data_IF_769229971194
#
_entry.id   IF_769229971194
#
_cell.length_a   1.000
_cell.length_b   1.000
_cell.length_c   1.000
_cell.angle_alpha   90.00
_cell.angle_beta   90.00
_cell.angle_gamma   90.00
#
_symmetry.space_group_name_H-M   'P 1'
#
loop_
_entity.id
_entity.type
_entity.pdbx_description
1 polymer ?
#
# COMPACT_ATOMS: atom_id res chain seq x y z
N UNK A 1 33.54 12.02 14.20
CA UNK A 1 33.86 10.57 14.16
C UNK A 1 34.15 10.26 15.64
N UNK A 2 33.53 9.03 16.07
CA UNK A 2 33.20 8.80 17.61
C UNK A 2 35.23 7.85 18.30
N UNK A 3 35.08 8.86 19.44
CA UNK A 3 36.35 8.35 20.24
C UNK A 3 36.69 6.59 20.17
N UNK A 4 37.59 6.15 20.17
CA UNK A 4 38.17 4.76 19.70
C UNK A 4 37.63 4.26 21.38
N UNK A 5 37.61 4.61 22.47
CA UNK A 5 37.04 4.04 23.64
C UNK A 5 35.53 3.65 23.55
N UNK A 6 34.69 4.79 22.57
CA UNK A 6 33.05 4.57 22.17
C UNK A 6 32.83 3.61 21.37
N UNK A 7 33.99 3.60 19.85
CA UNK A 7 33.75 2.35 19.13
C UNK A 7 33.88 1.33 19.53
N UNK A 8 34.90 0.55 20.60
CA UNK A 8 34.96 -0.90 21.35
C UNK A 8 33.42 -1.16 21.88
N UNK A 9 32.70 -0.12 22.72
CA UNK A 9 31.34 -0.40 23.31
C UNK A 9 30.74 -0.51 22.35
N UNK A 10 30.68 -0.26 21.24
CA UNK A 10 29.66 -0.67 20.31
C UNK A 10 29.87 -1.58 18.83
N UNK A 11 30.39 -2.63 19.46
CA UNK A 11 30.93 -3.60 18.33
C UNK A 11 29.41 -5.04 17.83
N UNK A 12 28.42 -5.19 19.10
CA UNK A 12 27.14 -5.42 19.01
C UNK A 12 26.44 -4.46 17.69
N UNK A 13 26.72 -3.17 18.06
CA UNK A 13 26.30 -2.67 16.50
C UNK A 13 26.53 -2.36 14.78
N UNK A 14 28.02 -2.85 15.00
CA UNK A 14 29.11 -3.17 13.77
C UNK A 14 27.97 -4.87 13.20
N UNK A 15 27.66 -5.34 14.31
CA UNK A 15 26.96 -6.62 13.81
C UNK A 15 25.60 -6.46 13.80
N UNK A 16 24.87 -5.43 14.40
CA UNK A 16 23.69 -4.73 14.09
C UNK A 16 23.77 -4.55 12.48
N UNK A 17 24.30 -3.24 12.29
CA UNK A 17 24.02 -2.78 10.81
C UNK A 17 24.64 -3.65 9.74
N UNK A 18 25.19 -4.66 9.96
CA UNK A 18 25.35 -5.71 8.71
C UNK A 18 23.93 -6.49 8.85
N UNK A 19 23.05 -6.83 9.67
CA UNK A 19 21.77 -6.83 10.02
C UNK A 19 20.99 -5.71 8.91
N UNK A 20 20.82 -5.02 10.03
CA UNK A 20 20.06 -3.30 8.73
C UNK A 20 20.47 -3.43 7.21
N UNK A 21 21.65 -3.42 7.08
CA UNK A 21 21.99 -3.25 5.36
C UNK A 21 21.58 -4.16 4.54
N UNK A 22 21.09 -5.90 5.36
CA UNK A 22 20.55 -6.93 4.76
C UNK A 22 19.30 -6.45 4.64
N UNK A 23 18.26 -5.90 5.85
CA UNK A 23 16.93 -5.19 5.42
C UNK A 23 16.50 -4.62 4.27
N UNK A 24 17.83 -3.50 4.55
CA UNK A 24 17.21 -2.54 3.10
C UNK A 24 17.67 -3.11 1.69
N UNK A 25 18.65 -4.31 1.67
CA UNK A 25 18.27 -5.07 0.30
C UNK A 25 17.28 -5.83 0.05
N UNK A 26 17.14 -6.41 0.89
CA UNK A 26 15.62 -6.92 1.32
C UNK A 26 14.68 -6.35 0.17
N UNK A 27 13.79 -5.05 1.21
CA UNK A 27 12.94 -3.88 0.72
C UNK A 27 13.67 -3.35 -0.44
N UNK A 28 14.73 -3.18 -1.15
CA UNK A 28 15.18 -2.58 -2.34
C UNK A 28 14.54 -3.88 -3.23
N UNK A 29 14.99 -4.67 -3.13
CA UNK A 29 14.34 -6.41 -4.11
C UNK A 29 12.99 -6.27 -4.35
N UNK A 30 12.03 -5.80 -2.92
CA UNK A 30 10.51 -5.79 -3.46
C UNK A 30 10.43 -4.49 -4.32
N UNK A 31 10.74 -3.33 -4.06
CA UNK A 31 10.53 -2.09 -4.65
C UNK A 31 10.78 -2.41 -6.01
N UNK A 32 11.70 -3.50 -6.58
CA UNK A 32 12.01 -3.34 -7.84
C UNK A 32 10.94 -4.69 -8.21
N UNK A 33 11.16 -5.50 -7.96
CA UNK A 33 9.43 -6.07 -8.32
C UNK A 33 8.21 -5.21 -8.16
N UNK A 34 8.00 -4.65 -7.76
CA UNK A 34 6.56 -3.40 -7.48
C UNK A 34 7.00 -2.44 -9.40
N UNK A 35 8.09 -2.16 -9.35
CA UNK A 35 8.23 -1.50 -10.32
C UNK A 35 8.64 -2.31 -11.70
N UNK A 36 8.80 -3.39 -11.89
CA UNK A 36 8.81 -4.10 -12.75
C UNK A 36 8.17 -4.18 -14.27
N UNK A 37 6.53 -4.35 -13.79
CA UNK A 37 5.38 -4.06 -15.04
C UNK A 37 4.96 -3.18 -15.04
N UNK A 38 5.13 -2.22 -14.20
CA UNK A 38 4.30 -0.79 -14.21
C UNK A 38 3.98 -0.04 -15.82
N UNK A 39 5.30 -0.58 -16.57
CA UNK A 39 5.27 -0.04 -17.92
C UNK A 39 4.08 -0.35 -19.10
N UNK A 40 3.32 -1.29 -18.50
CA UNK A 40 1.94 -2.49 -19.08
C UNK A 40 0.69 -2.28 -18.21
N UNK A 41 1.07 -1.36 -17.03
CA UNK A 41 0.08 -1.25 -16.03
C UNK A 41 -1.25 -1.12 -16.27
N UNK A 42 -1.13 0.41 -17.00
CA UNK A 42 -2.75 0.97 -17.39
C UNK A 42 -3.07 0.90 -18.56
N UNK A 43 -4.26 -0.04 -18.90
CA UNK A 43 -4.94 -0.66 -19.89
C UNK A 43 -5.43 0.77 -20.70
N UNK A 44 -5.49 1.47 -19.95
CA UNK A 44 -6.29 2.83 -20.84
C UNK A 44 -4.88 3.95 -21.52
N UNK A 45 -4.03 3.68 -21.71
CA UNK A 45 -2.78 4.45 -22.25
C UNK A 45 -2.36 3.47 -23.03
N UNK A 46 -1.83 4.17 -24.18
CA UNK A 46 -1.55 3.45 -25.46
C UNK A 46 0.39 3.27 -25.31
N UNK A 47 0.33 2.06 -25.07
CA UNK A 47 1.76 1.78 -25.02
C UNK A 47 2.67 1.80 -25.73
N UNK A 48 2.49 1.71 -27.14
CA UNK A 48 2.96 1.96 -28.20
C UNK A 48 3.42 3.38 -28.80
N UNK A 49 3.41 4.35 -28.07
CA UNK A 49 3.62 5.52 -28.35
C UNK A 49 5.14 5.64 -27.28
N UNK A 50 6.28 6.35 -28.52
CA UNK A 50 7.33 6.33 -27.67
C UNK A 50 7.57 8.06 -26.85
N UNK A 51 8.14 7.78 -25.78
CA UNK A 51 8.67 8.68 -24.76
C UNK A 51 8.14 10.51 -25.00
N UNK A 52 8.00 10.57 -25.95
CA UNK A 52 7.01 12.00 -26.22
C UNK A 52 6.05 12.41 -26.62
N UNK A 53 5.45 13.53 -26.00
CA UNK A 53 4.29 13.99 -26.17
C UNK A 53 3.25 13.32 -26.20
N UNK A 54 2.32 13.23 -24.73
CA UNK A 54 1.12 14.05 -24.90
C UNK A 54 0.30 13.68 -23.11
N UNK A 55 0.67 14.62 -22.22
CA UNK A 55 0.56 14.74 -20.97
C UNK A 55 1.54 15.14 -20.13
N UNK A 56 1.70 16.47 -20.14
CA UNK A 56 3.08 16.87 -19.60
C UNK A 56 2.35 16.75 -17.51
N UNK A 57 1.95 16.07 -16.80
CA UNK A 57 2.53 15.49 -15.71
C UNK A 57 3.75 14.96 -15.74
N UNK A 58 4.71 15.51 -15.68
CA UNK A 58 6.38 15.00 -15.75
C UNK A 58 6.04 13.94 -14.41
N UNK A 59 5.78 12.74 -14.62
CA UNK A 59 5.29 11.51 -13.75
C UNK A 59 7.09 10.91 -13.68
N UNK A 60 8.29 11.31 -14.48
CA UNK A 60 10.24 11.19 -13.84
C UNK A 60 9.99 12.29 -13.09
N UNK A 61 11.01 12.55 -12.13
CA UNK A 61 11.74 13.54 -11.61
C UNK A 61 13.09 13.09 -12.57
N UNK A 62 13.22 13.55 -13.40
CA UNK A 62 14.77 13.83 -14.20
C UNK A 62 15.63 14.72 -12.50
N UNK A 63 15.97 14.20 -11.46
CA UNK A 63 16.60 15.07 -10.54
C UNK A 63 17.51 15.57 -11.13
N UNK A 64 18.27 15.44 -12.77
CA UNK A 64 18.93 15.84 -13.06
C UNK A 64 18.95 17.29 -13.61
N UNK A 65 17.70 17.62 -13.70
CA UNK A 65 17.14 18.72 -14.39
C UNK A 65 16.42 19.64 -13.39
N UNK A 66 16.86 19.97 -12.43
CA UNK A 66 16.45 20.92 -11.48
C UNK A 66 17.01 22.08 -11.20
N UNK A 67 16.54 23.25 -11.71
CA UNK A 67 17.14 24.18 -11.72
C UNK A 67 18.08 24.85 -9.87
N UNK A 68 17.23 24.18 -9.29
CA UNK A 68 17.57 24.53 -7.68
C UNK A 68 17.93 23.44 -7.07
N UNK A 69 18.75 22.63 -6.59
CA UNK A 69 19.67 21.84 -6.38
C UNK A 69 18.21 21.35 -4.45
N UNK A 70 18.29 22.86 -3.46
CA UNK A 70 17.40 22.59 -2.55
C UNK A 70 16.21 22.10 -3.12
N UNK A 71 15.09 22.40 -3.86
CA UNK A 71 13.73 21.77 -4.54
C UNK A 71 13.93 20.32 -4.88
N UNK A 72 15.60 19.76 -5.43
CA UNK A 72 15.40 18.34 -6.19
C UNK A 72 15.43 17.98 -4.77
N UNK A 73 16.59 18.61 -3.81
CA UNK A 73 16.69 17.46 -3.07
C UNK A 73 15.45 17.42 -1.78
N UNK A 74 14.37 17.74 -1.43
CA UNK A 74 13.24 18.33 -1.23
C UNK A 74 12.16 17.14 -1.79
N UNK A 75 12.23 17.18 -2.82
CA UNK A 75 11.43 16.11 -4.17
C UNK A 75 11.45 14.76 -3.39
N UNK A 76 13.19 14.40 -3.78
CA UNK A 76 13.96 13.38 -3.59
C UNK A 76 13.26 12.54 -2.31
N UNK A 77 13.48 13.75 -0.90
CA UNK A 77 13.24 13.31 0.25
C UNK A 77 11.71 12.32 0.57
N UNK A 78 10.82 13.92 0.02
CA UNK A 78 9.35 13.41 -0.07
C UNK A 78 9.01 11.85 -0.84
N UNK A 79 9.60 11.92 -1.99
CA UNK A 79 9.21 10.11 -2.36
C UNK A 79 10.28 9.06 -1.62
N UNK A 80 11.03 9.42 -1.24
CA UNK A 80 11.34 8.38 -0.37
C UNK A 80 10.54 8.03 0.61
N UNK A 81 9.83 9.22 1.25
CA UNK A 81 8.64 9.12 2.22
C UNK A 81 7.66 8.51 1.68
N UNK A 82 7.48 8.31 0.59
CA UNK A 82 5.98 7.91 0.11
C UNK A 82 6.59 5.89 -0.27
N UNK A 83 7.73 5.89 -0.59
CA UNK A 83 8.16 4.40 -0.75
C UNK A 83 8.34 4.15 0.71
N UNK A 84 8.81 4.90 1.60
CA UNK A 84 8.68 3.92 2.78
C UNK A 84 6.84 3.58 3.44
N UNK A 85 6.31 4.80 2.76
CA UNK A 85 4.98 4.92 3.53
C UNK A 85 4.21 3.47 2.85
N UNK A 86 4.40 3.40 1.74
CA UNK A 86 4.00 1.81 0.97
C UNK A 86 4.48 0.39 1.83
N UNK A 87 5.78 0.80 2.18
CA UNK A 87 6.23 -0.97 3.09
C UNK A 87 5.14 -0.79 4.15
N UNK A 88 5.55 0.29 4.88
CA UNK A 88 4.30 0.44 5.95
C UNK A 88 2.47 -0.38 5.41
N UNK A 89 2.06 0.43 4.65
CA UNK A 89 0.67 0.04 3.69
C UNK A 89 1.03 -1.45 3.79
N UNK A 90 1.86 -2.27 3.07
CA UNK A 90 1.94 -3.32 2.63
C UNK A 90 1.75 -4.44 4.25
N UNK A 91 2.01 -3.60 5.00
CA UNK A 91 2.10 -4.72 6.10
C UNK A 91 0.35 -4.49 6.60
N UNK A 92 0.23 -3.00 6.75
CA UNK A 92 -1.41 -3.33 7.18
C UNK A 92 -2.40 -3.91 6.19
N UNK A 93 -2.17 -3.53 4.89
CA UNK A 93 -3.11 -4.57 4.01
C UNK A 93 -3.07 -5.95 3.83
N UNK A 94 -1.84 -6.41 3.79
CA UNK A 94 -1.34 -7.78 3.05
C UNK A 94 -0.67 -8.55 3.95
N UNK A 95 -0.26 -8.09 5.39
CA UNK A 95 0.56 -9.18 6.21
C UNK A 95 -0.51 -9.79 7.35
N UNK A 96 -0.18 -10.26 8.64
CA UNK A 96 -0.95 -10.81 9.26
C UNK A 96 -0.79 -9.92 10.52
N UNK A 97 0.65 -9.43 10.51
CA UNK A 97 0.62 -8.24 11.74
C UNK A 97 -0.49 -7.03 11.47
N UNK A 98 -0.69 -7.09 10.11
CA UNK A 98 -1.94 -5.71 10.49
C UNK A 98 -3.36 -6.75 10.15
N UNK A 99 -3.93 -7.43 10.72
CA UNK A 99 -4.84 -8.55 10.89
C UNK A 99 -5.91 -7.91 12.03
N UNK A 100 -5.29 -6.93 13.17
CA UNK A 100 -5.86 -6.71 14.33
C UNK A 100 -5.69 -4.96 13.89
N UNK A 101 -5.53 -4.69 12.88
CA UNK A 101 -5.94 -2.86 12.38
C UNK A 101 -6.71 -2.96 12.01
N UNK A 102 -7.05 -3.82 10.61
CA UNK A 102 -8.05 -4.05 9.95
C UNK A 102 -9.26 -4.86 10.30
N UNK A 103 -9.01 -5.55 11.37
CA UNK A 103 -10.49 -6.10 12.03
C UNK A 103 -10.79 -4.58 12.90
N UNK A 104 -10.39 -3.85 13.16
CA UNK A 104 -10.92 -2.56 13.73
C UNK A 104 -11.35 -1.63 12.78
N UNK A 105 -10.91 -1.47 11.14
CA UNK A 105 -11.11 -0.40 10.02
C UNK A 105 -11.92 -1.06 9.33
N UNK A 106 -11.83 -2.27 9.06
CA UNK A 106 -12.52 -2.57 8.17
C UNK A 106 -14.01 -3.71 8.13
N UNK A 107 -13.43 -4.11 9.59
CA UNK A 107 -14.94 -5.10 9.97
C UNK A 107 -16.32 -4.46 10.18
N UNK A 108 -16.01 -2.91 10.41
CA UNK A 108 -17.20 -2.15 10.83
C UNK A 108 -17.76 -1.61 9.39
N UNK A 109 -17.06 -1.43 8.44
CA UNK A 109 -17.22 -1.13 6.96
C UNK A 109 -18.32 -2.31 6.06
N UNK A 110 -17.64 -3.52 6.52
CA UNK A 110 -18.13 -5.18 5.82
C UNK A 110 -19.11 -5.48 6.75
N UNK A 111 -19.68 -5.38 8.04
CA UNK A 111 -20.42 -5.56 8.76
C UNK A 111 -21.94 -4.74 8.47
N UNK A 112 -21.06 -3.65 8.09
CA UNK A 112 -22.51 -2.68 7.67
C UNK A 112 -23.43 -3.12 5.96
N UNK A 113 -22.02 -3.39 5.50
CA UNK A 113 -22.72 -4.00 4.10
C UNK A 113 -23.52 -5.26 4.27
N UNK A 114 -23.25 -6.42 5.18
CA UNK A 114 -23.75 -7.31 5.40
C UNK A 114 -25.71 -7.20 5.78
N UNK A 115 -25.30 -6.34 7.18
CA UNK A 115 -26.54 -5.30 7.83
C UNK A 115 -27.60 -4.74 6.73
N UNK A 116 -27.15 -4.23 5.63
CA UNK A 116 -28.13 -3.35 4.73
C UNK A 116 -28.68 -4.57 3.98
N UNK A 117 -27.36 -5.07 3.45
CA UNK A 117 -27.69 -6.70 2.02
C UNK A 117 -27.40 -7.50 3.11
N UNK A 118 -28.21 -7.95 3.38
CA UNK A 118 -28.25 -9.52 4.32
C UNK A 118 -28.25 -11.01 3.15
N UNK A 119 -27.69 -11.87 3.36
CA UNK A 119 -27.13 -13.30 2.20
C UNK A 119 -28.48 -13.59 1.97
N UNK A 120 -29.36 -13.58 2.94
CA UNK A 120 -30.83 -14.57 3.15
C UNK A 120 -31.82 -13.87 2.19
N UNK A 121 -31.65 -11.89 2.14
CA UNK A 121 -32.43 -11.12 1.34
C UNK A 121 -31.68 -11.02 -0.17
N UNK A 122 -30.53 -11.13 0.02
CA UNK A 122 -29.69 -10.58 -1.29
C UNK A 122 -29.00 -12.05 -2.01
N UNK A 123 -29.62 -12.80 -2.37
CA UNK A 123 -28.71 -14.22 -2.68
C UNK A 123 -27.72 -13.71 -4.02
N UNK A 124 -27.83 -13.07 -4.48
CA UNK A 124 -26.71 -12.68 -5.81
C UNK A 124 -26.41 -10.96 -5.26
N UNK A 125 -25.02 -10.81 -4.80
CA UNK A 125 -24.90 -9.44 -4.60
C UNK A 125 -24.20 -8.85 -5.13
N UNK A 126 -23.68 -9.40 -6.48
CA UNK A 126 -22.68 -9.04 -7.41
C UNK A 126 -24.08 -8.28 -8.74
N UNK A 127 -24.92 -7.81 -8.09
CA UNK A 127 -25.92 -6.27 -8.43
C UNK A 127 -25.32 -5.07 -7.67
N UNK A 128 -24.75 -5.61 -6.74
CA UNK A 128 -24.45 -4.60 -5.40
C UNK A 128 -23.13 -3.52 -5.97
N UNK A 129 -23.49 -2.35 -6.43
CA UNK A 129 -21.68 -2.11 -6.77
C UNK A 129 -21.23 -0.83 -5.87
N UNK A 130 -20.24 -1.23 -5.25
CA UNK A 130 -19.43 -0.71 -3.60
C UNK A 130 -18.45 -0.03 -4.56
N UNK A 131 -18.24 0.97 -3.92
CA UNK A 131 -16.88 1.94 -4.46
C UNK A 131 -16.12 2.33 -3.29
N UNK A 132 -14.89 2.37 -3.43
CA UNK A 132 -13.99 2.14 -2.12
C UNK A 132 -13.04 3.46 -3.02
N UNK A 133 -13.31 4.99 -2.74
CA UNK A 133 -12.44 6.02 -2.56
C UNK A 133 -11.35 5.87 -1.27
N UNK A 134 -9.81 6.22 -2.50
CA UNK A 134 -8.40 5.92 -1.67
C UNK A 134 -8.55 4.50 -1.45
N UNK A 135 -8.41 3.41 -1.87
CA UNK A 135 -8.20 2.06 -1.67
C UNK A 135 -7.13 1.93 -1.43
N UNK A 136 -5.80 2.50 -1.37
CA UNK A 136 -4.89 2.11 -1.21
C UNK A 136 -4.00 0.87 -1.89
N UNK A 137 -3.66 0.10 -1.25
CA UNK A 137 -3.24 -1.25 -1.33
C UNK A 137 -4.33 -2.40 -2.09
N UNK A 138 -5.73 -2.03 -1.77
CA UNK A 138 -6.83 -2.59 -2.70
C UNK A 138 -7.39 -3.69 -1.49
N UNK A 139 -7.08 -4.17 -0.24
CA UNK A 139 -7.56 -4.87 0.82
C UNK A 139 -9.00 -5.08 1.04
N UNK A 140 -9.37 -3.64 1.14
CA UNK A 140 -10.76 -3.17 1.34
C UNK A 140 -11.71 -3.84 0.22
N UNK A 141 -10.85 -3.51 -0.68
CA UNK A 141 -11.87 -3.41 -2.05
C UNK A 141 -11.84 -5.20 -2.75
N UNK A 142 -11.09 -6.00 -1.86
CA UNK A 142 -10.80 -7.29 -2.24
C UNK A 142 -11.85 -8.05 -1.23
N UNK A 143 -11.59 -7.26 0.07
CA UNK A 143 -12.58 -8.24 1.27
C UNK A 143 -14.15 -7.71 1.07
N UNK A 144 -14.44 -6.59 0.05
CA UNK A 144 -15.96 -6.48 -0.39
C UNK A 144 -16.40 -7.47 -1.32
N UNK A 145 -15.05 -7.80 -2.41
CA UNK A 145 -15.56 -8.44 -3.39
C UNK A 145 -15.52 -9.90 -2.91
N UNK A 146 -14.76 -10.29 -2.20
CA UNK A 146 -14.90 -11.58 -1.61
C UNK A 146 -16.26 -11.84 -0.52
N UNK A 147 -17.06 -10.91 -0.65
CA UNK A 147 -18.30 -11.52 0.36
C UNK A 147 -19.09 -10.83 -0.97
N UNK A 148 -19.19 -11.06 -2.33
CA UNK A 148 -19.98 -11.26 -3.64
C UNK A 148 -20.25 -9.78 -4.02
N UNK A 149 -19.79 -8.89 -3.68
CA UNK A 149 -20.38 -7.57 -3.97
C UNK A 149 -19.37 -7.30 -5.46
N UNK A 150 -19.97 -6.26 -6.07
CA UNK A 150 -19.45 -5.69 -7.37
C UNK A 150 -18.39 -4.63 -6.61
N UNK A 151 -17.21 -4.96 -6.67
CA UNK A 151 -16.40 -3.64 -5.74
C UNK A 151 -15.26 -2.98 -7.02
N UNK A 152 -15.26 -1.54 -7.13
CA UNK A 152 -14.39 -0.69 -7.66
C UNK A 152 -13.98 0.11 -6.50
N UNK A 153 -12.34 -0.32 -6.37
CA UNK A 153 -11.57 0.81 -5.62
C UNK A 153 -11.17 2.41 -6.54
N UNK A 154 -11.11 2.95 -5.85
CA UNK A 154 -9.89 4.52 -6.55
C UNK A 154 -8.89 4.77 -5.48
N UNK A 155 -7.88 5.05 -6.70
CA UNK A 155 -6.54 5.38 -5.96
C UNK A 155 -5.98 6.35 -7.11
N UNK A 156 -5.21 7.55 -6.39
CA UNK A 156 -4.86 8.91 -7.25
C UNK A 156 -3.05 8.65 -7.26
N UNK A 157 -2.51 7.58 -6.15
CA UNK A 157 -1.17 7.69 -5.88
C UNK A 157 -0.38 6.39 -6.73
N UNK A 158 0.13 7.08 -7.61
CA UNK A 158 1.31 6.08 -8.10
C UNK A 158 1.83 4.75 -7.54
N UNK A 159 2.13 5.39 -6.32
CA UNK A 159 3.00 4.48 -5.24
C UNK A 159 2.20 3.20 -4.45
N UNK A 160 1.03 3.76 -4.49
CA UNK A 160 -0.17 2.65 -3.92
C UNK A 160 -0.35 2.21 -5.26
N UNK A 161 -0.97 2.46 -6.36
CA UNK A 161 -0.97 1.55 -7.83
C UNK A 161 -0.18 0.37 -8.00
N UNK A 162 1.04 1.04 -8.36
CA UNK A 162 2.00 0.61 -8.47
C UNK A 162 2.23 -1.00 -7.34
N UNK A 163 2.55 -1.06 -6.08
CA UNK A 163 2.33 -1.97 -5.20
C UNK A 163 0.73 -2.81 -5.33
N UNK A 164 0.04 -1.96 -5.22
CA UNK A 164 -1.45 -2.69 -5.48
C UNK A 164 -1.26 -4.23 -6.45
N UNK A 165 -1.02 -3.29 -7.32
CA UNK A 165 -0.94 -4.14 -8.63
C UNK A 165 -0.13 -5.74 -8.94
N UNK A 166 1.27 -5.09 -8.38
CA UNK A 166 2.11 -6.15 -7.98
C UNK A 166 1.27 -7.28 -6.74
N UNK A 167 0.73 -6.73 -5.46
CA UNK A 167 0.33 -7.86 -4.87
C UNK A 167 -0.84 -8.14 -5.50
N UNK A 168 -1.75 -7.59 -6.47
CA UNK A 168 -3.17 -8.38 -6.18
C UNK A 168 -2.92 -8.86 -7.24
N UNK A 169 -2.21 -9.05 -8.35
CA UNK A 169 -2.13 -9.70 -10.22
C UNK A 169 -0.40 -10.67 -9.93
N UNK A 170 0.52 -10.51 -8.98
CA UNK A 170 1.55 -11.05 -9.07
C UNK A 170 2.35 -11.53 -8.11
N UNK A 171 1.62 -11.69 -7.25
CA UNK A 171 1.60 -12.87 -5.67
C UNK A 171 0.37 -13.88 -5.84
N UNK A 172 0.65 -15.21 -6.16
CA UNK A 172 -0.22 -16.05 -6.05
C UNK A 172 -0.35 -16.70 -4.71
N UNK A 173 1.14 -16.49 -3.81
CA UNK A 173 1.40 -17.59 -2.84
C UNK A 173 1.49 -17.01 -1.78
N UNK A 174 0.80 -16.80 -0.41
CA UNK A 174 1.00 -16.56 0.83
C UNK A 174 2.06 -16.77 1.28
N UNK A 175 2.53 -15.27 1.99
CA UNK A 175 3.42 -15.39 2.68
C UNK A 175 5.01 -15.28 2.13
N UNK A 176 4.51 -15.42 0.88
CA UNK A 176 5.97 -15.45 -0.04
C UNK A 176 7.16 -14.48 -0.09
N UNK A 177 6.75 -13.20 -0.06
CA UNK A 177 7.54 -12.09 0.04
C UNK A 177 7.51 -11.52 1.47
N UNK A 178 8.57 -10.60 1.92
CA UNK A 178 9.10 -10.16 3.49
C UNK A 178 9.76 -8.60 3.06
N UNK A 179 9.25 -7.90 3.67
CA UNK A 179 9.38 -6.67 3.97
C UNK A 179 10.32 -5.98 5.32
N UNK A 180 11.03 -5.20 5.44
CA UNK A 180 11.32 -4.65 6.66
C UNK A 180 10.59 -3.03 7.00
N UNK A 181 9.84 -2.90 7.19
CA UNK A 181 8.60 -1.79 7.23
C UNK A 181 9.45 -0.47 8.15
N UNK A 182 9.73 -0.83 9.00
CA UNK A 182 11.02 -0.32 10.48
C UNK A 182 12.17 0.05 10.33
N UNK A 183 12.47 0.27 9.30
CA UNK A 183 14.31 0.36 9.03
C UNK A 183 14.39 1.64 9.20
N UNK A 184 13.27 2.60 8.61
CA UNK A 184 13.82 3.91 8.57
C UNK A 184 13.44 4.84 9.94
N UNK A 185 12.69 3.89 11.01
CA UNK A 185 12.57 4.38 12.17
C UNK A 185 14.05 4.57 13.28
N UNK A 186 14.10 5.46 13.30
CA UNK A 186 15.58 5.43 14.37
C UNK A 186 15.15 5.55 15.89
N UNK A 187 14.26 5.99 16.24
CA UNK A 187 13.70 6.42 17.33
C UNK A 187 12.14 5.60 18.03
N UNK A 188 12.13 5.85 19.29
CA UNK A 188 10.85 5.12 19.96
C UNK A 188 10.80 3.18 19.88
N UNK A 189 12.60 2.91 19.44
CA UNK A 189 12.63 1.46 19.89
C UNK A 189 13.33 0.88 21.09
N UNK A 190 12.50 -0.02 21.65
CA UNK A 190 12.64 -0.62 23.27
C UNK A 190 14.02 -1.61 22.82
N UNK A 191 13.95 -2.11 21.91
CA UNK A 191 15.22 -2.99 21.53
C UNK A 191 16.10 -2.55 19.81
N UNK A 192 17.06 -3.06 19.39
CA UNK A 192 17.44 -2.89 18.01
C UNK A 192 17.04 -3.92 17.18
N UNK A 193 16.16 -5.12 17.63
CA UNK A 193 15.62 -5.87 16.96
C UNK A 193 14.39 -5.32 16.01
N UNK A 194 13.53 -4.24 17.09
CA UNK A 194 12.05 -3.73 16.78
C UNK A 194 12.48 -2.94 15.04
N UNK A 195 13.91 -1.93 14.95
CA UNK A 195 13.84 -1.89 13.68
C UNK A 195 13.70 -2.80 12.13
N UNK A 196 14.29 -3.84 12.74
CA UNK A 196 14.31 -5.16 11.81
C UNK A 196 13.38 -5.79 11.53
N UNK A 197 12.15 -5.90 12.40
CA UNK A 197 11.26 -6.73 12.72
C UNK A 197 10.98 -6.41 10.81
N UNK A 198 10.53 -7.98 10.63
CA UNK A 198 10.30 -8.65 9.17
C UNK A 198 8.78 -8.54 9.35
N UNK A 199 8.15 -8.10 8.10
CA UNK A 199 6.79 -8.91 8.03
C UNK A 199 6.86 -9.54 6.91
N UNK A 200 5.87 -10.72 6.77
CA UNK A 200 5.69 -11.67 5.69
C UNK A 200 4.08 -10.91 4.79
N UNK A 201 4.27 -10.95 3.73
CA UNK A 201 2.89 -10.77 2.80
C UNK A 201 2.75 -11.41 1.73
N UNK A 202 1.95 -11.72 0.81
CA UNK A 202 0.22 -11.48 1.20
C UNK A 202 0.14 -12.31 1.86
N UNK A 203 -0.63 -12.12 3.22
CA UNK A 203 -1.02 -13.12 4.38
C UNK A 203 -2.34 -14.19 3.81
N UNK A 204 -3.22 -13.63 2.54
CA UNK A 204 -3.45 -14.89 1.78
C UNK A 204 -3.22 -14.46 0.26
N UNK A 205 -3.69 -15.40 -0.40
CA UNK A 205 -3.59 -15.68 -1.75
C UNK A 205 -4.24 -14.46 -2.67
N UNK A 206 -4.18 -13.50 -3.50
CA UNK A 206 -5.26 -12.82 -3.96
C UNK A 206 -6.28 -13.44 -5.10
N UNK A 207 -5.59 -13.42 -5.77
CA UNK A 207 -5.72 -14.59 -6.93
C UNK A 207 -7.17 -15.59 -6.43
N UNK A 208 -7.36 -15.51 -5.57
CA UNK A 208 -8.58 -16.07 -5.20
C UNK A 208 -10.06 -15.75 -5.52
N UNK A 209 -10.31 -14.73 -5.30
CA UNK A 209 -11.33 -13.94 -5.18
C UNK A 209 -11.68 -12.87 -5.90
N UNK A 210 -11.39 -12.77 -7.42
CA UNK A 210 -11.07 -11.74 -7.78
C UNK A 210 -11.99 -11.02 -9.55
N UNK A 211 -13.39 -11.85 -9.35
CA UNK A 211 -14.46 -12.27 -9.97
C UNK A 211 -15.49 -10.71 -10.04
N UNK A 212 -15.04 -9.51 -9.63
CA UNK A 212 -15.62 -8.43 -9.27
C UNK A 212 -15.15 -7.28 -8.69
N UNK A 213 -13.73 -7.60 -8.55
CA UNK A 213 -13.05 -6.13 -8.55
C UNK A 213 -12.09 -5.71 -9.42
N UNK A 214 -12.05 -4.48 -9.08
CA UNK A 214 -11.70 -3.32 -10.15
C UNK A 214 -10.76 -2.38 -9.26
N UNK A 215 -9.74 -1.58 -9.54
CA UNK A 215 -9.17 -0.44 -9.54
C UNK A 215 -9.20 1.19 -10.25
N UNK A 216 -9.63 1.97 -10.24
CA UNK A 216 -9.64 3.23 -10.57
C UNK A 216 -8.13 3.98 -10.25
N UNK A 217 -7.66 4.30 -11.43
CA UNK A 217 -6.91 5.19 -11.21
C UNK A 217 -6.63 7.10 -11.17
N UNK A 218 -6.69 7.88 -10.61
CA UNK A 218 -7.20 9.37 -10.81
C UNK A 218 -7.72 10.15 -9.15
N UNK A 219 -7.88 11.08 -9.73
CA UNK A 219 -9.01 11.71 -8.61
C UNK A 219 -10.35 11.28 -8.23
N UNK A 220 -10.25 10.98 -6.70
CA UNK A 220 -11.83 10.93 -6.79
C UNK A 220 -13.02 11.78 -7.33
N UNK A 221 -12.66 12.94 -7.02
CA UNK A 221 -13.51 13.96 -7.59
C UNK A 221 -13.69 14.47 -9.15
N UNK A 222 -13.00 13.87 -10.07
CA UNK A 222 -12.81 13.96 -11.43
C UNK A 222 -12.91 12.99 -12.11
N UNK A 223 -12.41 11.11 -11.74
CA UNK A 223 -13.41 10.35 -12.19
C UNK A 223 -14.73 10.33 -12.36
N UNK A 224 -15.32 10.01 -13.10
CA UNK A 224 -16.78 10.53 -13.65
C UNK A 224 -17.71 9.17 -12.92
N UNK A 225 -18.21 9.27 -11.51
CA UNK A 225 -19.42 8.28 -11.10
C UNK A 225 -20.43 8.23 -11.43
N UNK A 226 -21.08 7.79 -12.01
CA UNK A 226 -22.78 7.97 -11.71
C UNK A 226 -22.90 7.56 -10.36
N UNK A 227 -23.28 8.78 -9.89
CA UNK A 227 -23.77 8.18 -8.48
C UNK A 227 -24.95 7.91 -8.37
N UNK A 228 -26.04 7.36 -9.13
CA UNK A 228 -27.15 6.70 -8.62
C UNK A 228 -27.10 4.66 -9.40
N UNK A 229 -25.64 4.56 -9.46
CA UNK A 229 -25.05 3.26 -9.85
C UNK A 229 -24.41 2.50 -8.16
N UNK A 230 -23.75 3.28 -7.39
CA UNK A 230 -22.83 2.96 -6.52
C UNK A 230 -23.54 3.46 -4.62
N UNK A 231 -23.31 2.34 -4.23
CA UNK A 231 -23.35 2.36 -2.71
C UNK A 231 -21.54 2.84 -2.29
N UNK A 232 -22.08 4.36 -2.16
CA UNK A 232 -20.46 5.07 -1.89
C UNK A 232 -20.13 4.48 -0.18
N UNK A 233 -18.68 3.82 0.26
CA UNK A 233 -18.17 3.74 1.13
C UNK A 233 -17.06 5.14 1.59
N UNK A 234 -17.95 5.76 2.58
CA UNK A 234 -16.84 6.72 3.37
C UNK A 234 -16.76 6.29 4.37
N UNK A 235 -15.36 5.78 4.55
CA UNK A 235 -14.82 5.46 5.27
C UNK A 235 -14.74 6.94 6.65
N UNK A 236 -16.12 6.71 7.59
CA UNK A 236 -15.74 7.45 8.54
C UNK A 236 -14.72 6.70 9.91
N UNK A 237 -13.86 7.14 9.80
CA UNK A 237 -12.58 6.67 11.02
C UNK A 237 -12.67 7.13 11.55
N UNK A 238 -13.86 6.36 12.85
CA UNK A 238 -14.24 6.44 13.78
C UNK A 238 -12.69 6.31 14.44
N UNK A 239 -12.43 7.62 14.77
CA UNK A 239 -11.21 7.67 15.66
C UNK A 239 -11.73 7.38 17.26
N UNK A 240 -12.00 6.65 17.54
CA UNK A 240 -12.56 6.11 18.56
C UNK A 240 -11.97 7.39 20.07
N UNK A 241 -12.57 7.92 20.46
CA UNK A 241 -11.62 9.08 21.74
C UNK A 241 -11.06 8.42 22.71
N UNK A 242 -11.64 6.99 23.25
CA UNK A 242 -11.39 6.10 24.64
C UNK A 242 -10.22 5.01 24.74
N UNK A 243 -9.01 5.15 24.02
CA UNK A 243 -8.10 4.39 23.98
C UNK A 243 -7.00 5.05 24.30
N UNK A 244 -6.79 5.65 25.69
CA UNK A 244 -5.86 6.61 26.05
C UNK A 244 -6.00 6.34 27.73
N UNK A 245 -6.49 4.92 28.65
CA UNK A 245 -6.25 4.95 29.87
C UNK A 245 -5.73 3.08 29.52
N UNK A 246 -4.36 3.69 29.99
CA UNK A 246 -3.59 1.96 30.70
C UNK A 246 -1.94 2.36 30.68
#
# INVERSE_FOLDING_TARGET
MLPSSHCKRLEKYRAYLTKFKKCLDVNNSIVLLIIKDVDTMFTNVDHSIDVQTNGTESFGCDYNNCEIPSQAQHKMQHDVEKVQSVLKNIVRDWSEAGAAEREQCYKPILDELDYRYPAEEFSDRSHIKVLVPGAGLGRLVWEVAAKGYCCQGNEFSLFMLFASNFILNKCPEANKHTVYPWVHQYVNHLTSEHQIQAATFPDVPPATQQSHCSIAAGDFLKVKYSMLQYTLLFVRVVINPYTAHC
#
